data_IF_202080581299
#
_entry.id   IF_202080581299
#
_cell.length_a   1.000
_cell.length_b   1.000
_cell.length_c   1.000
_cell.angle_alpha   90.00
_cell.angle_beta   90.00
_cell.angle_gamma   90.00
#
_symmetry.space_group_name_H-M   'P 1'
#
loop_
_entity.id
_entity.type
_entity.pdbx_description
1 polymer ?
#
# COMPACT_ATOMS: atom_id res chain seq x y z
N UNK A 1 -22.84 -31.81 19.42
CA UNK A 1 -22.16 -31.55 17.99
C UNK A 1 -22.18 -29.82 18.24
N UNK A 2 -22.97 -29.10 18.44
CA UNK A 2 -22.53 -27.81 18.77
C UNK A 2 -21.45 -26.80 19.59
N UNK A 3 -21.33 -27.32 20.53
CA UNK A 3 -19.69 -27.35 21.36
C UNK A 3 -18.30 -27.25 20.38
N UNK A 4 -18.41 -28.07 19.30
CA UNK A 4 -17.51 -29.14 18.96
C UNK A 4 -17.25 -27.95 17.54
N UNK A 5 -18.47 -27.43 16.74
CA UNK A 5 -18.56 -26.56 15.75
C UNK A 5 -18.27 -25.56 15.95
N UNK A 6 -18.61 -24.42 17.70
CA UNK A 6 -17.96 -23.91 17.81
C UNK A 6 -16.74 -23.78 18.47
N UNK A 7 -15.83 -24.71 18.43
CA UNK A 7 -14.50 -24.76 18.74
C UNK A 7 -13.87 -25.08 17.53
N UNK A 8 -13.92 -25.39 16.35
CA UNK A 8 -13.88 -25.73 15.05
C UNK A 8 -13.59 -23.67 14.17
N UNK A 9 -14.13 -23.36 14.46
CA UNK A 9 -14.69 -21.92 14.46
C UNK A 9 -13.71 -20.82 14.85
N UNK A 10 -13.07 -20.90 16.33
CA UNK A 10 -11.79 -20.57 16.87
C UNK A 10 -10.58 -20.70 16.34
N UNK A 11 -10.37 -21.70 15.65
CA UNK A 11 -9.10 -22.44 14.73
C UNK A 11 -9.15 -21.75 12.97
N UNK A 12 -10.05 -21.05 13.13
CA UNK A 12 -10.08 -19.98 11.68
C UNK A 12 -9.18 -19.25 11.43
N UNK A 13 -8.71 -18.70 12.33
CA UNK A 13 -7.60 -17.40 12.69
C UNK A 13 -6.19 -17.94 12.21
N UNK A 14 -5.98 -17.35 10.14
CA UNK A 14 -4.26 -17.65 10.13
C UNK A 14 -3.89 -17.00 10.36
N UNK A 15 -2.35 -16.80 10.64
CA UNK A 15 -1.40 -15.65 10.88
C UNK A 15 -1.22 -15.17 9.87
N UNK A 16 -1.94 -13.49 9.89
CA UNK A 16 -1.63 -12.57 8.42
C UNK A 16 -0.06 -11.97 8.19
N UNK A 17 0.05 -11.92 6.66
CA UNK A 17 1.38 -11.79 6.82
C UNK A 17 1.45 -10.35 7.29
N UNK A 18 3.06 -10.36 7.77
CA UNK A 18 3.31 -9.41 8.01
C UNK A 18 3.59 -7.86 6.60
N UNK A 19 2.91 -7.08 6.98
CA UNK A 19 2.69 -5.41 5.98
C UNK A 19 4.75 -5.01 5.88
N UNK A 20 4.96 -4.79 4.72
CA UNK A 20 6.26 -4.16 4.78
C UNK A 20 5.90 -2.50 5.52
N UNK A 21 7.01 -1.97 6.26
CA UNK A 21 6.53 -0.97 6.73
C UNK A 21 6.81 0.06 5.72
N UNK A 22 6.04 1.41 6.11
CA UNK A 22 6.04 2.45 5.02
C UNK A 22 7.39 3.02 4.99
N UNK A 23 7.97 3.62 4.03
CA UNK A 23 9.36 4.02 3.63
C UNK A 23 9.25 5.85 3.85
N UNK A 24 10.41 6.32 4.22
CA UNK A 24 10.21 7.91 4.61
C UNK A 24 10.39 8.22 2.94
N UNK A 25 10.05 9.28 2.40
CA UNK A 25 10.26 9.94 1.08
C UNK A 25 11.67 10.41 1.12
N UNK A 26 12.26 10.04 -0.49
CA UNK A 26 13.70 10.41 0.13
C UNK A 26 13.84 11.72 -1.11
N UNK A 27 14.63 12.12 -1.36
CA UNK A 27 15.72 12.69 -2.97
C UNK A 27 15.18 12.15 -4.04
N UNK A 28 15.57 10.41 -3.97
CA UNK A 28 14.93 9.50 -5.01
C UNK A 28 13.80 9.39 -5.59
N UNK A 29 12.88 9.78 -4.81
CA UNK A 29 11.12 9.33 -5.09
C UNK A 29 10.50 10.18 -5.96
N UNK A 30 10.37 9.43 -7.21
CA UNK A 30 9.85 9.61 -8.43
C UNK A 30 8.50 9.18 -8.73
N UNK A 31 7.35 10.29 -8.93
CA UNK A 31 6.29 9.75 -9.01
C UNK A 31 5.95 9.05 -10.23
N UNK A 32 4.98 7.73 -9.92
CA UNK A 32 4.94 6.61 -11.23
C UNK A 32 4.31 7.45 -12.28
N UNK A 33 3.60 8.16 -12.31
CA UNK A 33 2.66 8.68 -13.43
C UNK A 33 3.19 10.07 -13.77
N UNK A 34 3.78 11.10 -13.48
CA UNK A 34 4.09 11.95 -13.47
C UNK A 34 5.72 11.92 -13.66
N UNK A 35 6.44 10.72 -13.45
CA UNK A 35 7.91 10.75 -13.56
C UNK A 35 8.82 12.06 -12.71
N UNK A 36 8.22 13.14 -11.88
CA UNK A 36 8.63 13.91 -11.19
C UNK A 36 9.08 13.82 -9.86
N UNK A 37 9.75 14.67 -9.50
CA UNK A 37 10.55 14.42 -7.94
C UNK A 37 9.20 14.12 -7.05
N UNK A 38 8.60 13.32 -6.07
CA UNK A 38 8.02 13.56 -4.93
C UNK A 38 8.08 14.89 -4.30
N UNK A 39 9.16 15.38 -4.31
CA UNK A 39 9.45 16.36 -3.04
C UNK A 39 9.01 18.14 -3.76
N UNK A 40 8.82 18.01 -5.10
CA UNK A 40 8.23 19.09 -6.37
C UNK A 40 6.53 18.71 -5.58
N UNK A 41 5.97 18.15 -4.98
CA UNK A 41 4.35 18.23 -4.76
C UNK A 41 4.15 18.34 -3.76
N UNK A 42 2.96 19.43 -3.51
CA UNK A 42 2.51 19.26 -2.26
C UNK A 42 1.29 18.41 -1.68
N UNK A 43 0.63 18.30 -0.39
CA UNK A 43 -0.44 17.47 -0.12
C UNK A 43 0.15 16.13 0.24
N UNK A 44 -0.76 15.20 0.35
CA UNK A 44 -0.62 13.89 0.98
C UNK A 44 0.32 13.01 -0.40
N UNK A 45 1.11 12.42 -0.23
CA UNK A 45 2.13 11.45 -1.11
C UNK A 45 1.57 10.10 -0.67
N UNK A 46 1.67 9.12 -2.14
CA UNK A 46 1.28 7.75 -1.22
C UNK A 46 2.12 6.65 -1.86
N UNK A 47 2.52 5.72 -1.25
CA UNK A 47 3.71 4.62 -1.56
C UNK A 47 2.66 3.28 -1.36
N UNK A 48 3.10 2.53 -2.92
CA UNK A 48 2.12 0.85 -2.66
C UNK A 48 3.18 0.20 -2.76
N UNK A 49 3.51 -0.96 -1.90
CA UNK A 49 3.98 -1.76 -1.96
C UNK A 49 3.54 -3.34 -2.95
N UNK A 50 3.83 -3.76 -3.76
CA UNK A 50 3.92 -4.96 -4.64
C UNK A 50 4.56 -6.33 -4.22
N UNK A 51 3.58 -7.02 -4.07
CA UNK A 51 4.77 -8.71 -3.82
C UNK A 51 5.34 -8.28 -4.33
N UNK A 52 6.80 -9.12 -4.18
CA UNK A 52 8.00 -9.46 -4.89
C UNK A 52 8.83 -8.52 -5.43
N UNK A 53 8.33 -6.90 -5.23
CA UNK A 53 9.13 -5.63 -5.44
C UNK A 53 10.01 -5.38 -4.29
N UNK A 54 11.31 -5.12 -3.95
CA UNK A 54 11.88 -4.51 -2.89
C UNK A 54 11.41 -2.77 -2.52
N UNK A 55 11.17 -2.46 -3.51
CA UNK A 55 10.76 -0.61 -3.68
C UNK A 55 9.53 -0.30 -3.71
N UNK A 56 8.89 0.41 -3.15
CA UNK A 56 7.51 0.19 -3.12
C UNK A 56 7.58 1.20 -4.64
N UNK A 57 6.10 1.69 -5.34
CA UNK A 57 5.70 2.12 -6.26
C UNK A 57 5.08 4.09 -5.24
N UNK A 58 5.97 4.77 -5.95
CA UNK A 58 5.94 6.31 -5.51
C UNK A 58 4.42 6.86 -6.32
N UNK A 59 4.10 7.64 -5.53
CA UNK A 59 2.67 8.72 -6.08
C UNK A 59 3.04 9.78 -5.47
N UNK A 60 2.56 10.73 -6.36
CA UNK A 60 2.55 12.39 -5.90
C UNK A 60 1.36 12.84 -5.28
N UNK A 61 0.31 12.40 -5.06
CA UNK A 61 -1.25 12.40 -4.85
C UNK A 61 -2.13 11.04 -4.00
N UNK A 62 -2.91 10.87 -3.10
CA UNK A 62 -3.45 9.84 -2.56
C UNK A 62 -4.50 9.38 -3.58
N UNK A 63 -4.78 10.59 -4.15
CA UNK A 63 -5.69 9.99 -5.43
C UNK A 63 -5.45 9.28 -6.48
N UNK A 64 -3.79 9.61 -7.00
CA UNK A 64 -3.43 8.54 -7.66
C UNK A 64 -3.04 7.24 -7.26
N UNK A 65 -2.54 7.18 -6.15
CA UNK A 65 -2.39 6.05 -5.38
C UNK A 65 -3.68 4.89 -5.23
N UNK A 66 -4.58 5.94 -5.10
CA UNK A 66 -6.07 4.53 -5.18
C UNK A 66 -6.51 4.54 -6.53
N UNK A 67 -5.93 5.31 -7.45
CA UNK A 67 -6.38 5.05 -8.99
C UNK A 67 -5.63 4.04 -9.47
N UNK A 68 -4.02 3.61 -9.03
CA UNK A 68 -3.37 2.93 -9.46
C UNK A 68 -4.09 1.19 -9.06
N UNK A 69 -5.09 0.59 -7.98
CA UNK A 69 -5.61 -0.13 -7.43
C UNK A 69 -6.90 -0.62 -8.58
N UNK A 70 -7.31 0.73 -9.06
CA UNK A 70 -8.56 0.48 -10.16
C UNK A 70 -8.14 0.14 -11.58
N UNK A 71 -7.01 0.44 -12.02
CA UNK A 71 -6.16 -0.12 -13.50
C UNK A 71 -6.16 -1.05 -13.36
N UNK A 72 -6.67 -1.60 -14.75
CA UNK A 72 -6.54 -3.14 -15.27
C UNK A 72 -4.88 -3.51 -15.53
N UNK A 73 -4.03 -2.60 -16.06
CA UNK A 73 -3.05 -2.79 -16.70
C UNK A 73 -2.28 -2.72 -15.47
N UNK A 74 -2.39 -2.28 -13.93
CA UNK A 74 -1.59 -1.93 -12.82
C UNK A 74 -1.44 -3.55 -11.68
N UNK A 75 -0.36 -3.92 -11.13
CA UNK A 75 0.02 -4.80 -10.41
C UNK A 75 -1.14 -5.11 -9.47
N UNK A 76 -1.83 -6.35 -9.46
CA UNK A 76 -3.06 -6.41 -8.56
C UNK A 76 -2.66 -7.26 -7.06
N UNK A 77 -1.22 -7.49 -7.08
CA UNK A 77 -0.77 -8.41 -5.80
C UNK A 77 -0.36 -7.23 -5.01
N UNK A 78 -1.47 -6.42 -4.44
CA UNK A 78 -0.73 -5.44 -3.13
C UNK A 78 -0.64 -6.37 -2.13
N UNK A 79 0.86 -5.86 -1.31
CA UNK A 79 1.07 -5.69 -0.19
C UNK A 79 0.65 -5.09 0.89
N UNK A 80 0.85 -3.93 0.56
CA UNK A 80 0.80 -2.80 1.39
C UNK A 80 0.05 -1.47 0.88
N UNK A 81 -0.50 -0.23 1.00
CA UNK A 81 -0.57 0.95 0.21
C UNK A 81 -0.44 1.72 1.81
N UNK A 82 0.08 2.86 1.55
CA UNK A 82 0.25 3.91 2.62
C UNK A 82 0.37 5.56 1.60
N UNK A 83 -0.18 6.50 2.90
CA UNK A 83 -0.44 7.55 2.38
C UNK A 83 -0.10 8.48 3.43
N UNK A 84 0.55 9.55 3.15
CA UNK A 84 0.95 10.72 4.50
C UNK A 84 -0.17 11.37 4.79
N UNK A 85 -0.65 10.93 5.67
CA UNK A 85 -1.21 12.11 6.52
C UNK A 85 -0.67 13.30 6.40
N UNK A 86 -1.63 14.32 6.03
CA UNK A 86 -1.52 16.10 6.15
C UNK A 86 -2.33 16.65 7.27
N UNK A 87 -3.18 15.96 7.80
CA UNK A 87 -3.67 16.59 8.67
C UNK A 87 -3.17 16.62 10.12
N UNK A 88 -3.30 18.13 10.58
CA UNK A 88 -2.67 17.96 12.00
C UNK A 88 -2.82 17.08 13.29
#
# INVERSE_FOLDING_TARGET
>A
AVALLAALALAACKPEAEAPAPQAVTDAAIGHYCGMMLSEHGGPRGQIFVKGEETPVWFSSARDTVAFTLLPEEPKDIAAIYVSDMGA
#
